data_IF_640016476106
#
_entry.id   IF_640016476106
#
_cell.length_a   1.000
_cell.length_b   1.000
_cell.length_c   1.000
_cell.angle_alpha   90.00
_cell.angle_beta   90.00
_cell.angle_gamma   90.00
#
_symmetry.space_group_name_H-M   'P 1'
#
loop_
_entity.id
_entity.type
_entity.pdbx_description
1 polymer ?
#
# COMPACT_ATOMS: atom_id res chain seq x y z
N UNK A 1 -41.26 -1.61 35.89
CA UNK A 1 -40.19 -0.66 36.49
C UNK A 1 -39.11 -1.40 36.39
N UNK A 2 -39.00 -2.40 36.76
CA UNK A 2 -37.52 -3.26 36.24
C UNK A 2 -37.06 -3.54 34.85
N UNK A 3 -38.23 -3.32 33.97
CA UNK A 3 -38.14 -3.82 32.08
C UNK A 3 -37.29 -2.70 31.59
N UNK A 4 -37.72 -1.35 32.05
CA UNK A 4 -36.99 -0.38 31.34
C UNK A 4 -35.28 -0.29 31.79
N UNK A 5 -35.08 -0.48 32.57
CA UNK A 5 -33.73 -0.73 33.29
C UNK A 5 -32.45 -1.61 32.63
N UNK A 6 -32.70 -2.38 32.64
CA UNK A 6 -32.18 -3.65 31.25
C UNK A 6 -32.26 -3.51 29.95
N UNK A 7 -33.07 -2.70 29.52
CA UNK A 7 -32.88 -2.26 28.20
C UNK A 7 -31.97 -1.00 28.26
N UNK A 8 -32.15 -0.10 29.16
CA UNK A 8 -31.25 1.16 28.92
C UNK A 8 -29.29 0.53 28.75
N UNK A 9 -29.31 -0.28 30.03
CA UNK A 9 -28.17 -1.43 29.71
C UNK A 9 -27.26 -1.70 29.08
N UNK A 10 -28.41 -2.26 27.90
CA UNK A 10 -27.98 -3.33 26.60
C UNK A 10 -27.76 -2.16 25.83
N UNK A 11 -28.59 -1.25 25.71
CA UNK A 11 -28.19 0.48 24.68
C UNK A 11 -26.84 0.43 24.69
N UNK A 12 -26.53 1.12 26.42
CA UNK A 12 -24.69 1.60 26.66
C UNK A 12 -24.16 0.65 26.20
N UNK A 13 -24.15 -0.37 26.40
CA UNK A 13 -22.93 -1.78 26.09
C UNK A 13 -22.81 -2.04 24.98
N UNK A 14 -24.22 -2.11 23.66
CA UNK A 14 -23.98 -1.62 22.44
C UNK A 14 -23.38 -0.14 21.77
N UNK A 15 -23.62 0.58 22.19
CA UNK A 15 -23.09 1.81 22.40
C UNK A 15 -21.34 1.93 21.97
N UNK A 16 -20.87 1.24 23.63
CA UNK A 16 -19.62 1.06 24.05
C UNK A 16 -18.89 0.18 23.32
N UNK A 17 -19.69 -0.76 22.45
CA UNK A 17 -18.83 -1.73 21.32
C UNK A 17 -18.80 -0.61 20.28
N UNK A 18 -19.40 0.00 19.50
CA UNK A 18 -19.05 0.68 17.98
C UNK A 18 -18.96 1.58 18.50
N UNK A 19 -18.35 2.26 19.72
CA UNK A 19 -16.95 3.09 20.02
C UNK A 19 -15.97 2.12 19.79
N UNK A 20 -15.63 1.29 20.35
CA UNK A 20 -14.55 0.69 19.99
C UNK A 20 -13.25 0.36 18.98
N UNK A 21 -14.66 0.35 17.86
CA UNK A 21 -14.49 -0.32 16.67
C UNK A 21 -13.96 0.74 15.59
N UNK A 22 -13.00 1.79 16.23
CA UNK A 22 -12.47 2.85 15.40
C UNK A 22 -11.10 2.17 14.80
N UNK A 23 -11.21 2.06 14.08
CA UNK A 23 -10.37 1.84 12.77
C UNK A 23 -8.86 2.26 13.14
N UNK A 24 -7.97 2.28 13.40
CA UNK A 24 -6.58 3.05 13.70
C UNK A 24 -5.74 2.44 12.82
N UNK A 25 -5.51 3.64 12.26
CA UNK A 25 -4.11 3.79 11.33
C UNK A 25 -2.92 3.44 11.66
N UNK A 26 -2.17 2.87 11.08
CA UNK A 26 -0.88 2.79 11.41
C UNK A 26 0.09 3.87 11.82
N UNK A 27 -0.64 4.83 11.09
CA UNK A 27 0.49 6.03 10.92
C UNK A 27 0.00 7.11 11.76
N UNK A 28 -0.33 6.88 13.00
CA UNK A 28 -0.34 7.82 14.00
C UNK A 28 0.59 8.86 14.47
N UNK A 29 1.28 9.33 14.38
CA UNK A 29 2.07 10.01 15.04
C UNK A 29 1.88 10.62 16.28
N UNK A 30 2.26 9.78 17.13
CA UNK A 30 2.82 10.31 18.74
C UNK A 30 4.59 10.46 19.25
N UNK A 31 5.08 10.05 18.32
CA UNK A 31 6.54 10.95 18.69
C UNK A 31 7.35 10.62 17.11
N UNK A 32 8.44 11.10 16.50
CA UNK A 32 9.39 10.59 15.75
C UNK A 32 9.54 9.03 15.86
N UNK A 33 8.62 8.13 15.25
CA UNK A 33 9.05 6.66 15.57
C UNK A 33 8.88 6.08 13.87
N UNK A 34 10.34 5.88 13.94
CA UNK A 34 10.92 4.40 12.99
C UNK A 34 9.61 3.43 13.42
N UNK A 35 9.21 2.85 12.18
CA UNK A 35 8.61 1.62 12.62
C UNK A 35 9.12 0.75 11.98
N UNK A 36 9.52 -0.20 12.38
CA UNK A 36 10.30 -1.08 11.64
C UNK A 36 9.45 -2.57 10.72
N UNK A 37 9.83 -2.14 9.50
CA UNK A 37 9.72 -3.61 8.70
C UNK A 37 10.45 -4.23 8.20
N UNK A 38 9.64 -5.68 7.40
CA UNK A 38 10.64 -6.43 6.84
C UNK A 38 11.60 -5.79 6.11
N UNK A 39 13.23 -5.80 6.26
CA UNK A 39 13.89 -5.50 5.11
C UNK A 39 13.75 -3.87 5.26
N UNK A 40 13.53 -3.30 6.14
CA UNK A 40 13.43 -1.89 6.01
C UNK A 40 12.52 -0.76 7.25
N UNK A 41 12.52 0.55 7.11
CA UNK A 41 11.25 1.13 8.19
C UNK A 41 9.90 1.56 7.53
N UNK A 42 9.12 1.75 8.39
CA UNK A 42 8.62 3.59 7.74
C UNK A 42 8.79 4.71 8.74
N UNK A 43 9.04 5.63 8.19
CA UNK A 43 8.98 7.24 9.28
C UNK A 43 7.72 7.71 8.93
N UNK A 44 6.92 7.88 9.64
CA UNK A 44 5.83 8.87 10.13
C UNK A 44 5.90 10.32 10.36
N UNK A 45 5.56 11.25 9.36
CA UNK A 45 5.16 12.51 9.18
C UNK A 45 3.97 13.30 9.63
N UNK A 46 3.45 14.39 10.08
CA UNK A 46 2.34 14.98 10.11
C UNK A 46 1.38 14.75 8.82
N UNK A 47 2.20 14.68 7.35
CA UNK A 47 1.88 15.13 6.26
C UNK A 47 1.93 14.13 5.35
N UNK A 48 2.71 13.14 5.69
CA UNK A 48 2.98 11.88 4.66
C UNK A 48 3.95 10.93 5.11
N UNK A 49 4.43 9.95 4.33
CA UNK A 49 4.94 8.29 5.45
C UNK A 49 5.91 8.75 4.49
N UNK A 50 7.10 7.72 5.04
CA UNK A 50 8.23 7.73 3.91
C UNK A 50 8.74 5.98 4.31
N UNK A 51 8.37 5.12 3.18
CA UNK A 51 8.76 3.57 3.55
C UNK A 51 10.07 3.56 3.13
N UNK A 52 10.80 3.21 3.70
CA UNK A 52 12.56 2.87 3.21
C UNK A 52 12.81 1.76 3.58
N UNK A 53 12.96 0.86 2.15
CA UNK A 53 13.16 -0.34 2.05
C UNK A 53 14.97 -0.78 1.67
N UNK A 54 15.17 -1.42 2.44
CA UNK A 54 16.78 -2.00 2.67
C UNK A 54 16.64 -3.22 2.19
N UNK A 55 17.47 -3.40 0.81
CA UNK A 55 17.44 -5.49 0.81
C UNK A 55 18.64 -5.31 0.89
N UNK A 56 18.52 -6.31 2.02
CA UNK A 56 19.93 -7.31 2.48
C UNK A 56 19.92 -8.63 1.99
N UNK A 57 19.13 -9.18 0.75
CA UNK A 57 19.09 -10.68 0.81
C UNK A 57 19.53 -10.74 -0.59
N UNK A 58 20.51 -11.42 -0.89
CA UNK A 58 20.51 -12.42 -1.81
C UNK A 58 19.56 -13.32 -2.47
N UNK A 59 19.07 -13.28 -3.81
CA UNK A 59 18.35 -14.39 -3.97
C UNK A 59 18.95 -14.95 -5.26
N UNK A 60 18.59 -16.63 -4.84
CA UNK A 60 19.60 -17.16 -6.09
C UNK A 60 18.25 -17.90 -6.76
N UNK A 61 18.84 -18.44 -8.29
CA UNK A 61 18.01 -18.91 -8.86
C UNK A 61 18.78 -19.51 -10.14
N UNK A 62 19.12 -21.06 -9.23
CA UNK A 62 19.74 -22.05 -10.10
C UNK A 62 21.39 -21.61 -9.67
N UNK A 63 21.93 -20.54 -10.72
CA UNK A 63 23.13 -20.00 -10.66
C UNK A 63 23.48 -18.73 -10.57
N UNK A 64 22.23 -18.12 -11.11
CA UNK A 64 22.26 -16.69 -10.90
C UNK A 64 22.31 -15.89 -9.67
N UNK A 65 22.57 -15.01 -9.07
CA UNK A 65 22.19 -14.19 -8.28
C UNK A 65 21.95 -13.23 -8.56
N UNK A 66 20.65 -12.73 -7.87
CA UNK A 66 19.63 -11.00 -8.03
C UNK A 66 20.29 -10.29 -6.51
N UNK A 67 20.28 -9.47 -6.90
CA UNK A 67 20.55 -8.50 -5.89
C UNK A 67 19.33 -7.21 -5.80
N UNK A 68 18.21 -7.21 -5.02
CA UNK A 68 16.87 -6.68 -5.23
C UNK A 68 17.55 -5.23 -5.06
N UNK A 69 17.29 -4.19 -5.49
CA UNK A 69 17.36 -3.12 -5.00
C UNK A 69 16.93 -2.28 -4.19
N UNK A 70 17.90 -1.43 -3.14
CA UNK A 70 17.14 -0.68 -1.75
C UNK A 70 16.00 0.44 -2.84
N UNK A 71 15.14 0.79 -1.81
CA UNK A 71 14.56 2.17 -2.52
C UNK A 71 13.77 2.76 -1.02
N UNK A 72 13.21 4.34 -1.50
CA UNK A 72 12.41 4.86 -0.71
C UNK A 72 11.49 5.28 -1.55
N UNK A 73 10.09 6.05 -0.92
CA UNK A 73 8.92 6.18 -1.70
C UNK A 73 8.14 6.72 -0.70
N UNK A 74 7.83 8.26 -1.09
CA UNK A 74 6.49 8.96 0.09
C UNK A 74 5.82 8.07 -0.11
N UNK A 75 4.51 8.12 0.75
CA UNK A 75 3.33 7.82 0.92
C UNK A 75 2.35 8.94 1.37
N UNK A 76 0.80 8.97 1.06
CA UNK A 76 -0.39 9.61 1.71
C UNK A 76 -0.73 9.19 2.70
N UNK A 77 -0.93 9.88 3.76
CA UNK A 77 -1.72 9.26 5.06
C UNK A 77 -2.73 8.60 5.12
N UNK A 78 -2.91 8.36 6.17
CA UNK A 78 -3.94 6.92 6.82
C UNK A 78 -3.73 5.78 6.53
N UNK A 79 -2.58 5.16 6.08
CA UNK A 79 -2.45 3.94 6.25
C UNK A 79 -2.94 2.51 6.64
N UNK A 80 -3.40 2.18 6.16
CA UNK A 80 -4.07 0.74 7.21
C UNK A 80 -3.80 -0.48 7.32
N UNK A 81 -2.98 -0.68 6.31
CA UNK A 81 -2.52 -1.76 6.38
C UNK A 81 -1.76 -1.84 5.25
N UNK A 82 -0.59 -3.18 5.18
CA UNK A 82 0.92 -3.31 4.43
C UNK A 82 1.06 -4.48 4.37
N UNK A 83 1.57 -5.28 3.36
CA UNK A 83 2.03 -6.70 2.89
C UNK A 83 3.03 -6.55 2.02
N UNK A 84 4.07 -7.08 2.52
CA UNK A 84 4.91 -6.97 1.49
C UNK A 84 5.10 -8.81 1.36
N UNK A 85 5.03 -9.02 0.08
CA UNK A 85 5.49 -10.23 -0.33
C UNK A 85 6.89 -10.71 -0.93
N UNK A 86 7.94 -10.96 -0.53
CA UNK A 86 9.00 -11.45 -1.03
C UNK A 86 9.96 -9.96 -0.55
N UNK A 87 10.85 -9.81 -1.90
CA UNK A 87 11.25 -8.69 -1.83
C UNK A 87 10.87 -7.84 -2.96
N UNK A 88 9.96 -8.18 -3.76
CA UNK A 88 9.36 -7.50 -5.19
C UNK A 88 8.65 -6.91 -5.05
N UNK A 89 7.23 -7.28 -4.11
CA UNK A 89 5.83 -6.81 -4.53
C UNK A 89 5.38 -6.22 -3.03
N UNK A 90 5.43 -4.89 -2.86
CA UNK A 90 4.24 -3.86 -1.85
C UNK A 90 3.29 -3.47 -2.11
N UNK A 91 2.60 -3.93 -1.18
CA UNK A 91 1.06 -3.57 -0.96
C UNK A 91 0.69 -2.61 -0.26
N UNK A 92 0.08 -1.14 -0.25
CA UNK A 92 -0.33 0.04 0.80
C UNK A 92 -1.59 -0.29 0.68
N UNK A 93 -2.75 -0.42 1.92
CA UNK A 93 -3.86 -0.62 1.87
C UNK A 93 -4.19 0.88 2.21
N UNK A 94 -5.33 1.67 1.79
CA UNK A 94 -5.88 2.62 2.47
C UNK A 94 -7.47 2.40 2.58
N UNK A 95 -8.14 3.61 2.94
CA UNK A 95 -9.69 3.74 3.16
C UNK A 95 -10.52 4.06 2.03
N UNK A 96 -11.76 3.24 2.18
CA UNK A 96 -12.20 3.19 1.07
C UNK A 96 -11.80 1.76 -0.02
N UNK A 97 -10.90 1.00 0.26
CA UNK A 97 -10.40 0.25 -0.97
C UNK A 97 -9.55 0.89 -2.12
N UNK A 98 -8.80 1.77 -1.63
CA UNK A 98 -7.90 2.57 -2.79
C UNK A 98 -5.84 1.89 -2.12
N UNK A 99 -5.70 1.55 -3.01
CA UNK A 99 -4.24 1.02 -3.14
C UNK A 99 -3.34 1.26 -3.89
N UNK A 100 -2.02 1.69 -3.25
CA UNK A 100 -0.80 2.09 -3.94
C UNK A 100 -0.10 0.28 -3.95
N UNK A 101 0.39 -0.03 -5.20
CA UNK A 101 0.75 -1.68 -5.42
C UNK A 101 2.50 -0.97 -5.86
N UNK A 102 3.46 -1.24 -5.30
CA UNK A 102 4.70 -1.20 -5.84
C UNK A 102 5.58 -2.95 -6.52
N UNK A 103 5.84 -2.76 -7.64
CA UNK A 103 6.30 -4.36 -7.78
C UNK A 103 7.51 -3.47 -8.61
N UNK A 104 9.17 -4.07 -7.56
CA UNK A 104 10.16 -3.93 -8.23
C UNK A 104 10.59 -5.07 -8.67
N UNK A 105 11.16 -4.09 -9.95
CA UNK A 105 11.81 -5.59 -11.02
C UNK A 105 13.31 -5.66 -10.30
N UNK A 106 13.40 -6.94 -10.18
CA UNK A 106 14.46 -7.77 -9.31
C UNK A 106 15.54 -8.39 -10.85
N UNK A 107 15.12 -8.28 -11.68
CA UNK A 107 16.21 -8.51 -13.02
C UNK A 107 16.54 -7.75 -13.72
N UNK A 108 16.04 -6.66 -13.81
CA UNK A 108 16.90 -4.75 -14.33
C UNK A 108 16.39 -5.30 -16.25
N UNK A 109 14.96 -6.17 -15.99
CA UNK A 109 14.71 -6.27 -17.52
C UNK A 109 13.37 -4.65 -18.09
N UNK A 110 12.84 -4.19 -16.96
CA UNK A 110 12.03 -3.14 -17.24
C UNK A 110 12.90 -2.19 -18.03
N UNK A 111 12.61 -1.48 -18.98
CA UNK A 111 12.99 -0.24 -19.44
C UNK A 111 13.44 0.89 -18.36
N UNK A 112 14.40 1.55 -18.08
CA UNK A 112 14.70 2.72 -17.13
C UNK A 112 13.85 4.34 -17.55
N UNK A 113 13.55 3.54 -18.53
CA UNK A 113 12.82 5.46 -18.82
C UNK A 113 11.63 5.25 -18.27
N UNK A 114 11.30 6.47 -17.18
CA UNK A 114 10.08 6.79 -16.19
C UNK A 114 9.00 6.87 -17.93
N UNK A 115 7.96 6.40 -16.76
CA UNK A 115 6.49 6.45 -17.91
C UNK A 115 5.17 6.79 -16.71
N UNK A 116 4.14 6.99 -17.26
CA UNK A 116 3.08 6.76 -16.62
C UNK A 116 2.03 6.95 -17.75
N UNK A 117 1.09 6.13 -17.13
CA UNK A 117 -0.48 6.23 -18.34
C UNK A 117 -1.44 5.29 -17.63
N UNK A 118 -2.34 6.01 -17.94
CA UNK A 118 -4.09 5.19 -17.58
C UNK A 118 -4.00 3.99 -18.14
N UNK A 119 -4.21 3.07 -17.13
CA UNK A 119 -4.69 1.53 -18.32
C UNK A 119 -6.20 1.94 -18.22
N UNK A 120 -6.98 0.88 -19.53
CA UNK A 120 -7.93 0.49 -19.79
C UNK A 120 -8.53 -0.46 -18.01
N UNK A 121 -9.38 -1.04 -18.01
CA UNK A 121 -10.06 -1.08 -16.98
C UNK A 121 -9.52 -3.17 -17.70
N UNK A 122 -9.30 -3.79 -18.96
CA UNK A 122 -8.76 -5.19 -19.25
C UNK A 122 -7.50 -5.33 -19.44
N UNK A 123 -6.78 -3.94 -19.10
CA UNK A 123 -4.98 -4.04 -19.07
C UNK A 123 -5.24 -4.06 -17.27
N UNK A 124 -5.88 -3.01 -16.97
CA UNK A 124 -5.27 -2.92 -14.99
C UNK A 124 -5.84 -4.72 -14.24
N UNK A 125 -7.22 -5.67 -15.00
CA UNK A 125 -7.38 -6.67 -14.17
C UNK A 125 -6.31 -7.62 -14.44
N UNK A 126 -5.97 -7.61 -16.16
CA UNK A 126 -4.72 -8.45 -16.47
C UNK A 126 -3.51 -8.19 -15.45
N UNK A 127 -3.01 -6.99 -15.32
CA UNK A 127 -1.96 -6.94 -14.16
C UNK A 127 -2.20 -6.84 -12.95
N UNK A 128 -2.94 -6.84 -12.33
CA UNK A 128 -4.06 -7.35 -10.85
C UNK A 128 -3.64 -9.17 -10.88
N UNK A 129 -4.27 -9.73 -12.13
CA UNK A 129 -4.39 -11.06 -11.61
C UNK A 129 -3.03 -11.71 -12.33
N UNK A 130 -2.13 -11.40 -13.28
CA UNK A 130 -1.05 -12.03 -13.76
C UNK A 130 0.58 -11.78 -12.93
N UNK A 131 0.00 -10.12 -12.65
CA UNK A 131 1.39 -9.29 -12.01
C UNK A 131 1.57 -9.28 -10.70
N UNK A 132 0.49 -9.33 -9.73
CA UNK A 132 0.63 -8.97 -9.00
C UNK A 132 0.45 -10.51 -7.89
N UNK A 133 1.95 -11.03 -6.86
CA UNK A 133 1.75 -11.42 -5.99
C UNK A 133 0.92 -11.09 -4.51
N UNK A 134 -0.16 -11.60 -4.19
CA UNK A 134 -0.86 -11.22 -3.16
C UNK A 134 -0.52 -12.58 -1.71
N UNK A 135 -0.03 -11.63 -0.60
CA UNK A 135 -0.31 -12.66 0.49
C UNK A 135 -1.15 -13.49 1.22
N UNK A 136 -1.19 -14.13 1.94
CA UNK A 136 -2.55 -14.56 3.02
C UNK A 136 -3.09 -13.39 3.77
N UNK A 137 -2.61 -12.36 3.63
CA UNK A 137 -3.06 -11.31 4.66
C UNK A 137 -4.46 -10.95 4.54
N UNK A 138 -4.74 -10.08 5.63
CA UNK A 138 -5.82 -9.67 6.13
C UNK A 138 -6.72 -8.76 4.67
N UNK A 139 -5.75 -7.99 3.33
CA UNK A 139 -6.51 -7.52 2.47
C UNK A 139 -5.60 -8.28 1.44
N UNK A 140 -6.58 -7.98 -0.18
CA UNK A 140 -6.27 -9.08 -1.21
C UNK A 140 -6.46 -7.74 -1.96
N UNK A 141 -5.54 -7.08 -2.97
CA UNK A 141 -5.81 -6.11 -4.28
C UNK A 141 -7.01 -7.11 -5.10
N UNK A 142 -6.88 -8.67 -5.07
CA UNK A 142 -7.55 -9.34 -6.21
C UNK A 142 -8.73 -9.34 -6.13
N UNK A 143 -9.33 -8.76 -4.70
CA UNK A 143 -10.63 -9.11 -4.07
C UNK A 143 -11.67 -7.91 -4.03
N UNK A 144 -10.78 -6.60 -4.69
CA UNK A 144 -11.24 -5.05 -3.84
C UNK A 144 -11.79 -4.98 -5.14
N UNK A 145 -13.14 -4.36 -5.61
CA UNK A 145 -13.67 -4.05 -6.86
C UNK A 145 -13.26 -2.59 -7.13
N UNK A 146 -13.43 -2.83 -8.86
CA UNK A 146 -12.83 -1.79 -9.70
C UNK A 146 -14.03 -0.66 -9.88
N UNK A 147 -14.03 0.17 -9.42
CA UNK A 147 -14.86 1.15 -9.18
C UNK A 147 -14.32 2.81 -10.80
N UNK A 148 -15.77 2.49 -11.36
CA UNK A 148 -15.59 3.29 -12.69
C UNK A 148 -15.10 5.15 -12.23
N UNK A 149 -16.04 5.68 -11.46
CA UNK A 149 -15.83 7.22 -11.01
C UNK A 149 -14.28 7.82 -10.04
N UNK A 150 -13.22 6.30 -9.89
CA UNK A 150 -12.05 6.34 -9.31
C UNK A 150 -10.92 6.02 -10.18
N UNK A 151 -9.96 6.96 -10.01
CA UNK A 151 -8.93 6.78 -10.92
C UNK A 151 -7.38 5.72 -10.64
N UNK A 152 -7.08 5.74 -11.99
CA UNK A 152 -5.78 4.38 -11.57
C UNK A 152 -4.99 4.37 -12.89
N UNK A 153 -4.04 4.62 -11.92
CA UNK A 153 -3.19 4.79 -13.11
C UNK A 153 -1.56 3.76 -12.46
N UNK A 154 -0.53 3.80 -13.85
CA UNK A 154 0.50 3.05 -13.72
C UNK A 154 1.75 3.37 -13.84
N UNK A 155 2.58 3.67 -13.12
CA UNK A 155 3.93 4.75 -13.06
C UNK A 155 5.09 3.12 -13.05
N UNK A 156 5.86 3.39 -14.07
CA UNK A 156 7.13 2.99 -14.35
C UNK A 156 8.37 4.02 -13.97
N UNK A 157 8.96 3.58 -13.09
CA UNK A 157 9.83 4.67 -12.50
C UNK A 157 11.36 3.95 -11.91
N UNK A 158 12.37 3.88 -12.09
CA UNK A 158 13.60 3.30 -11.55
C UNK A 158 13.52 1.98 -10.99
N UNK A 159 13.15 1.18 -12.28
CA UNK A 159 13.01 -0.55 -12.10
C UNK A 159 12.02 -0.34 -11.21
N UNK A 160 11.31 -0.25 -10.91
CA UNK A 160 9.52 -0.33 -10.45
C UNK A 160 8.49 -0.08 -11.57
N UNK A 161 7.75 -0.57 -10.77
CA UNK A 161 6.05 -0.72 -11.59
C UNK A 161 5.27 -0.31 -10.50
N UNK A 162 4.67 0.95 -10.35
CA UNK A 162 3.22 1.39 -9.16
C UNK A 162 2.54 1.39 -9.79
N UNK A 163 1.09 0.58 -9.18
CA UNK A 163 -0.15 1.03 -9.59
C UNK A 163 -0.59 1.32 -8.29
N UNK A 164 -1.42 3.06 -8.59
CA UNK A 164 -2.41 3.43 -7.78
C UNK A 164 -3.67 2.77 -8.33
N UNK A 165 -4.30 2.04 -7.31
CA UNK A 165 -5.69 1.63 -7.86
C UNK A 165 -6.90 2.19 -6.92
N UNK A 166 -7.73 2.35 -7.85
CA UNK A 166 -9.41 3.11 -7.20
C UNK A 166 -9.16 3.97 -6.15
N UNK A 167 -8.01 4.94 -6.84
CA UNK A 167 -8.16 6.17 -6.10
C UNK A 167 -9.20 7.14 -5.92
N UNK A 168 -9.80 7.71 -4.75
CA UNK A 168 -10.37 8.98 -4.90
C UNK A 168 -10.25 9.58 -6.02
N UNK A 169 -11.20 10.62 -6.66
CA UNK A 169 -10.50 11.79 -7.41
C UNK A 169 -10.08 12.93 -6.94
N UNK A 170 -10.16 12.71 -5.31
CA UNK A 170 -10.11 14.23 -4.46
C UNK A 170 -8.86 13.97 -4.05
N UNK A 171 -8.40 12.82 -3.63
CA UNK A 171 -7.22 12.77 -2.94
C UNK A 171 -5.91 11.83 -4.11
N UNK A 172 -6.20 12.18 -5.36
CA UNK A 172 -5.36 11.51 -6.28
C UNK A 172 -4.34 12.18 -6.76
N UNK A 173 -4.21 13.58 -6.58
CA UNK A 173 -3.06 14.53 -6.84
C UNK A 173 -1.90 14.21 -5.82
N UNK A 174 -2.31 14.04 -4.67
CA UNK A 174 -1.49 14.13 -3.74
C UNK A 174 -1.13 12.64 -3.81
N UNK A 175 -1.56 11.63 -3.75
CA UNK A 175 -1.31 9.83 -3.87
C UNK A 175 -0.28 10.16 -5.29
N UNK A 176 -0.37 11.03 -6.23
CA UNK A 176 0.53 10.73 -7.41
C UNK A 176 1.77 11.27 -6.85
N UNK A 177 2.01 12.42 -6.61
CA UNK A 177 3.34 13.43 -5.99
C UNK A 177 3.69 12.66 -5.14
N UNK A 178 3.29 12.14 -4.06
CA UNK A 178 3.99 11.01 -3.31
C UNK A 178 4.37 9.88 -3.81
N UNK A 179 4.05 9.40 -4.71
CA UNK A 179 4.74 8.58 -5.05
C UNK A 179 5.56 8.36 -6.82
N UNK A 180 5.53 9.15 -7.12
CA UNK A 180 6.56 10.07 -7.96
C UNK A 180 7.70 10.23 -7.48
N UNK A 181 7.72 10.41 -6.17
CA UNK A 181 8.95 10.75 -5.47
C UNK A 181 10.06 9.65 -5.00
N UNK A 182 9.01 8.28 -5.65
CA UNK A 182 10.15 6.73 -5.37
C UNK A 182 11.64 7.27 -6.17
N UNK A 183 12.38 6.74 -5.41
CA UNK A 183 13.58 6.92 -5.91
C UNK A 183 14.48 5.60 -5.61
N UNK A 184 15.21 4.87 -6.10
CA UNK A 184 16.54 3.82 -5.78
C UNK A 184 17.58 4.23 -4.77
N UNK A 185 17.52 3.59 -4.01
CA UNK A 185 19.09 3.76 -3.18
C UNK A 185 19.86 2.60 -3.61
N UNK A 186 21.16 3.52 -4.31
CA UNK A 186 22.31 2.65 -4.51
C UNK A 186 23.30 3.00 -3.40
#
# INVERSE_FOLDING_TARGET
>A
MKSRIFTFRIILFLLFIIANSCNRYLDVVKNKSDVPVKQGSFEFYSDSNLLIYKSNVILTRDTEKIYPKSFTVRLPKKLRYYEFVGSSDFALYYDGGQVIFIKVDLENKEPTKDTVCTPSPNQLNEFIQSNLSTGNGKYDIKKISFYTGRKNTIIKKGGATILLYNIYPKDYDQFFDDVNKFRVIN
#
